data_IF_691030101048
#
_entry.id   IF_691030101048
#
_cell.length_a   1.000
_cell.length_b   1.000
_cell.length_c   1.000
_cell.angle_alpha   90.00
_cell.angle_beta   90.00
_cell.angle_gamma   90.00
#
_symmetry.space_group_name_H-M   'P 1'
#
loop_
_entity.id
_entity.type
_entity.pdbx_description
1 polymer ?
#
# COMPACT_ATOMS: atom_id res chain seq x y z
N UNK A 1 43.52 -20.51 -42.90
CA UNK A 1 44.61 -20.27 -42.43
C UNK A 1 45.57 -19.54 -43.58
N UNK A 2 45.81 -18.09 -42.70
CA UNK A 2 46.88 -17.45 -41.65
C UNK A 2 46.94 -16.14 -42.38
N UNK A 3 46.66 -15.46 -41.68
CA UNK A 3 47.35 -14.34 -40.95
C UNK A 3 48.00 -13.36 -41.71
N UNK A 4 48.11 -12.02 -42.32
CA UNK A 4 49.22 -11.28 -42.46
C UNK A 4 48.90 -9.99 -41.07
N UNK A 5 49.83 -10.36 -40.19
CA UNK A 5 50.23 -9.22 -39.03
C UNK A 5 51.77 -8.24 -39.70
N UNK A 6 51.71 -7.24 -39.73
CA UNK A 6 53.25 -6.76 -39.07
C UNK A 6 54.51 -6.63 -39.58
N UNK A 7 54.56 -5.52 -39.73
CA UNK A 7 56.36 -5.23 -39.54
C UNK A 7 56.55 -3.49 -40.07
N UNK A 8 56.71 -2.08 -39.67
CA UNK A 8 57.93 -2.02 -38.62
C UNK A 8 58.71 -1.34 -39.96
N UNK A 9 58.96 0.50 -39.89
CA UNK A 9 59.94 0.74 -39.79
C UNK A 9 59.97 2.39 -39.85
N UNK A 10 61.32 3.16 -39.06
CA UNK A 10 61.20 3.85 -38.82
C UNK A 10 61.94 5.08 -39.38
N UNK A 11 61.64 6.78 -39.39
CA UNK A 11 62.55 7.83 -39.11
C UNK A 11 63.52 7.90 -40.23
N UNK A 12 63.82 9.33 -40.36
CA UNK A 12 64.49 10.71 -40.77
C UNK A 12 64.38 11.81 -40.31
N UNK A 13 65.32 11.80 -39.74
CA UNK A 13 65.50 13.81 -39.15
C UNK A 13 66.11 14.91 -39.75
N UNK A 14 65.78 16.01 -40.01
CA UNK A 14 66.50 17.44 -40.55
C UNK A 14 65.20 18.32 -40.54
N UNK A 15 65.67 19.73 -40.45
CA UNK A 15 66.20 20.39 -39.93
C UNK A 15 65.96 21.90 -38.89
N UNK A 16 66.73 22.38 -38.31
CA UNK A 16 67.44 23.27 -37.76
C UNK A 16 67.34 24.96 -38.26
N UNK A 17 67.62 25.65 -37.51
CA UNK A 17 67.59 27.05 -37.66
C UNK A 17 67.49 28.14 -36.37
N UNK A 18 68.79 27.74 -35.74
CA UNK A 18 68.80 28.57 -34.74
C UNK A 18 68.06 30.35 -34.87
N UNK A 19 68.53 31.03 -33.53
CA UNK A 19 69.10 31.93 -32.73
C UNK A 19 68.75 33.05 -31.42
N UNK A 20 69.75 32.98 -30.64
CA UNK A 20 69.90 33.56 -29.66
C UNK A 20 69.96 34.64 -29.39
N UNK A 21 69.17 35.56 -28.62
CA UNK A 21 69.51 36.77 -27.92
C UNK A 21 69.26 37.22 -26.93
N UNK A 22 69.56 37.16 -25.86
CA UNK A 22 69.48 37.76 -24.50
C UNK A 22 69.32 38.85 -24.42
N UNK A 23 68.99 40.15 -23.52
CA UNK A 23 69.08 41.25 -22.68
C UNK A 23 68.08 41.71 -21.77
N UNK A 24 68.13 41.28 -21.05
CA UNK A 24 68.10 42.34 -19.35
C UNK A 24 66.81 42.71 -19.14
N UNK A 25 66.58 42.57 -17.43
CA UNK A 25 65.29 42.94 -16.76
C UNK A 25 65.16 44.37 -16.47
N UNK A 26 64.12 45.07 -16.22
CA UNK A 26 64.07 45.23 -14.49
C UNK A 26 63.09 44.80 -14.44
N UNK A 27 62.36 44.23 -12.69
CA UNK A 27 61.54 43.75 -11.65
C UNK A 27 60.37 45.07 -11.99
N UNK A 28 59.02 44.46 -11.84
CA UNK A 28 58.30 45.35 -10.93
C UNK A 28 57.40 44.90 -10.60
N UNK A 29 57.24 44.65 -9.57
CA UNK A 29 56.43 44.37 -8.13
C UNK A 29 54.73 44.50 -8.30
N UNK A 30 54.33 42.98 -8.60
CA UNK A 30 52.95 42.57 -8.81
C UNK A 30 52.27 42.61 -7.62
N UNK A 31 51.51 43.96 -7.04
CA UNK A 31 50.34 43.70 -6.13
C UNK A 31 49.36 43.45 -6.48
N UNK A 32 49.76 41.92 -6.05
CA UNK A 32 47.72 41.01 -6.55
C UNK A 32 46.74 41.43 -5.00
N UNK A 33 46.04 42.91 -6.02
CA UNK A 33 45.03 43.10 -4.91
C UNK A 33 43.49 42.18 -6.05
N UNK A 34 42.83 41.69 -4.64
CA UNK A 34 41.90 40.90 -4.47
C UNK A 34 40.56 41.37 -4.65
N UNK A 35 39.93 41.58 -6.13
CA UNK A 35 38.83 42.17 -6.39
C UNK A 35 37.67 41.21 -5.84
N UNK A 36 36.92 42.03 -4.80
CA UNK A 36 35.66 41.04 -4.45
C UNK A 36 34.48 41.91 -5.41
N UNK A 37 34.44 41.18 -6.19
CA UNK A 37 32.85 40.84 -6.91
C UNK A 37 31.91 40.51 -5.93
N UNK A 38 31.39 41.27 -5.38
CA UNK A 38 29.65 40.50 -4.70
C UNK A 38 28.88 40.19 -5.61
N UNK A 39 28.47 39.15 -5.55
CA UNK A 39 27.37 38.73 -6.38
C UNK A 39 26.37 39.65 -5.86
N UNK A 40 25.75 40.32 -6.99
CA UNK A 40 24.16 40.70 -6.67
C UNK A 40 23.39 39.92 -7.06
N UNK A 41 22.16 39.41 -6.66
CA UNK A 41 20.97 38.94 -6.08
C UNK A 41 20.26 39.23 -7.81
N UNK A 42 20.23 38.51 -9.03
CA UNK A 42 19.54 38.79 -10.26
C UNK A 42 18.11 37.64 -9.75
N UNK A 43 17.28 39.06 -9.25
CA UNK A 43 15.89 38.15 -9.46
C UNK A 43 15.29 37.58 -11.02
N UNK A 44 15.31 36.32 -10.56
CA UNK A 44 14.49 35.64 -11.49
C UNK A 44 13.41 36.04 -12.26
N UNK A 45 13.24 37.27 -13.52
CA UNK A 45 12.26 36.99 -13.87
C UNK A 45 11.57 36.00 -14.74
N UNK A 46 10.08 35.43 -14.49
CA UNK A 46 9.00 34.32 -14.84
C UNK A 46 9.04 35.31 -16.19
N UNK A 47 9.74 34.45 -17.61
CA UNK A 47 9.14 34.35 -18.46
C UNK A 47 8.14 34.54 -19.23
N UNK A 48 7.53 34.68 -20.41
CA UNK A 48 6.22 34.98 -21.00
C UNK A 48 5.56 36.25 -20.99
N UNK A 49 5.77 37.37 -21.18
CA UNK A 49 4.75 37.87 -22.16
C UNK A 49 5.26 39.15 -23.25
N UNK A 50 5.31 39.73 -24.14
CA UNK A 50 5.73 40.43 -25.38
C UNK A 50 4.99 41.52 -24.95
N UNK A 51 5.45 42.72 -25.08
CA UNK A 51 4.88 44.33 -24.80
C UNK A 51 6.17 45.23 -24.74
N UNK A 52 6.74 45.56 -25.99
CA UNK A 52 7.12 46.56 -25.96
C UNK A 52 7.11 47.81 -25.29
N UNK A 53 6.41 47.97 -24.21
CA UNK A 53 6.87 48.89 -23.18
C UNK A 53 6.16 48.16 -21.78
N UNK A 54 7.28 48.90 -20.92
CA UNK A 54 7.28 48.86 -19.57
C UNK A 54 6.27 49.50 -18.74
N UNK A 55 5.21 48.98 -18.14
CA UNK A 55 4.63 49.83 -16.97
C UNK A 55 4.74 50.25 -16.24
N UNK A 56 4.50 51.86 -16.18
CA UNK A 56 4.64 52.66 -14.39
C UNK A 56 4.67 51.86 -13.33
N UNK A 57 5.56 52.00 -12.02
CA UNK A 57 4.57 51.51 -11.20
C UNK A 57 3.69 52.07 -10.19
N UNK A 58 1.95 51.41 -10.27
CA UNK A 58 1.45 52.05 -9.54
C UNK A 58 1.35 51.14 -8.18
N UNK A 59 2.17 51.52 -7.48
CA UNK A 59 2.36 50.47 -6.22
C UNK A 59 0.76 50.38 -5.57
N UNK A 60 -0.08 51.31 -5.13
CA UNK A 60 -1.36 51.53 -5.01
C UNK A 60 -2.74 51.30 -5.31
N UNK A 61 -2.98 50.54 -5.95
CA UNK A 61 -3.98 50.25 -6.75
C UNK A 61 -4.56 48.64 -7.00
N UNK A 62 -5.80 47.78 -5.43
CA UNK A 62 -5.58 46.74 -5.66
C UNK A 62 -5.92 46.35 -7.36
N UNK A 63 -5.46 45.85 -8.17
CA UNK A 63 -5.90 44.98 -9.29
C UNK A 63 -6.81 44.19 -8.72
N UNK A 64 -8.32 44.47 -9.09
CA UNK A 64 -9.42 43.06 -9.24
C UNK A 64 -9.24 42.98 -10.51
N UNK A 65 -8.90 41.64 -10.23
CA UNK A 65 -8.70 41.04 -11.99
C UNK A 65 -10.11 40.91 -12.89
N UNK A 66 -10.20 41.65 -13.18
CA UNK A 66 -11.34 41.64 -14.55
C UNK A 66 -11.46 40.19 -15.10
N UNK A 67 -12.07 39.39 -14.69
CA UNK A 67 -12.31 37.86 -14.92
C UNK A 67 -13.56 38.04 -16.12
N UNK A 68 -13.16 37.69 -17.39
CA UNK A 68 -13.34 37.41 -18.35
C UNK A 68 -14.54 36.66 -18.43
N UNK A 69 -15.44 36.89 -19.22
CA UNK A 69 -16.79 36.45 -19.11
C UNK A 69 -17.06 34.50 -19.00
N UNK A 70 -16.33 34.14 -20.16
CA UNK A 70 -16.20 32.90 -20.08
C UNK A 70 -14.99 32.10 -18.68
N UNK A 71 -14.29 32.75 -18.40
CA UNK A 71 -13.56 32.63 -17.14
C UNK A 71 -14.83 32.38 -15.53
N UNK A 72 -15.76 33.41 -15.55
CA UNK A 72 -16.76 33.57 -15.15
C UNK A 72 -17.63 32.21 -15.11
N UNK A 73 -17.60 31.98 -15.88
CA UNK A 73 -18.94 30.83 -16.79
C UNK A 73 -17.73 29.35 -16.32
N UNK A 74 -16.60 29.60 -16.11
CA UNK A 74 -15.82 28.14 -15.79
C UNK A 74 -15.82 27.66 -14.61
N UNK A 75 -15.80 28.91 -13.84
CA UNK A 75 -15.42 29.08 -12.39
C UNK A 75 -16.75 28.66 -11.19
N UNK A 76 -17.79 28.64 -12.39
CA UNK A 76 -19.01 27.81 -12.08
C UNK A 76 -19.16 26.49 -11.80
N UNK A 77 -19.23 25.80 -10.56
CA UNK A 77 -19.74 24.78 -10.61
C UNK A 77 -20.44 23.86 -11.37
N UNK A 78 -19.75 22.67 -12.42
CA UNK A 78 -20.38 22.39 -13.43
C UNK A 78 -22.01 21.93 -12.44
N UNK A 79 -23.47 22.56 -13.49
CA UNK A 79 -24.46 21.87 -13.28
C UNK A 79 -24.79 20.94 -12.98
N UNK A 80 -25.12 20.33 -11.92
CA UNK A 80 -25.54 19.06 -12.15
C UNK A 80 -26.87 18.45 -12.96
N UNK A 81 -26.86 18.67 -14.54
CA UNK A 81 -27.97 17.98 -15.51
C UNK A 81 -28.52 17.13 -14.59
N UNK A 82 -29.60 17.38 -13.87
CA UNK A 82 -30.23 16.01 -13.61
C UNK A 82 -30.99 15.10 -14.21
N UNK A 83 -31.05 15.65 -15.50
CA UNK A 83 -31.51 15.13 -16.59
C UNK A 83 -31.14 14.19 -17.41
N UNK A 84 -29.45 14.27 -17.77
CA UNK A 84 -28.77 13.54 -18.06
C UNK A 84 -28.19 12.25 -17.12
N UNK A 85 -28.10 12.39 -15.89
CA UNK A 85 -28.01 11.32 -14.89
C UNK A 85 -28.79 10.03 -14.44
N UNK A 86 -30.44 10.49 -14.65
CA UNK A 86 -31.74 9.81 -14.67
C UNK A 86 -31.83 9.11 -15.49
N UNK A 87 -31.25 8.92 -16.73
CA UNK A 87 -31.79 8.20 -17.86
C UNK A 87 -30.73 6.83 -17.79
N UNK A 88 -28.93 7.33 -17.48
CA UNK A 88 -28.72 6.05 -17.65
C UNK A 88 -28.08 5.54 -16.43
N UNK A 89 -28.13 5.84 -15.41
CA UNK A 89 -27.73 5.39 -13.84
C UNK A 89 -29.99 4.89 -13.51
N UNK A 90 -29.70 3.73 -13.13
CA UNK A 90 -30.95 3.25 -12.25
C UNK A 90 -30.21 4.04 -10.72
N UNK A 91 -31.47 4.62 -9.74
CA UNK A 91 -30.82 5.13 -8.53
C UNK A 91 -29.71 4.53 -7.83
N UNK A 92 -28.89 5.00 -7.25
CA UNK A 92 -27.98 4.52 -6.13
C UNK A 92 -28.58 3.60 -5.27
N UNK A 93 -29.97 3.60 -5.10
CA UNK A 93 -30.69 2.57 -4.57
C UNK A 93 -31.13 1.68 -5.62
N UNK A 94 -30.93 0.42 -5.53
CA UNK A 94 -31.39 -0.64 -5.84
C UNK A 94 -32.52 -0.93 -5.79
N UNK A 95 -33.47 -1.41 -6.84
CA UNK A 95 -35.60 -1.93 -6.42
C UNK A 95 -35.48 -3.05 -5.57
N UNK A 96 -35.37 -2.91 -4.33
CA UNK A 96 -36.19 -4.09 -3.83
C UNK A 96 -37.26 -4.76 -4.19
N UNK A 97 -37.20 -5.85 -4.25
CA UNK A 97 -38.71 -6.58 -4.74
C UNK A 97 -39.58 -6.63 -3.52
N UNK A 98 -40.90 -6.63 -3.53
CA UNK A 98 -41.75 -6.40 -2.68
C UNK A 98 -42.05 -7.58 -1.66
N UNK A 99 -41.53 -9.06 -2.29
CA UNK A 99 -41.25 -10.03 -1.54
C UNK A 99 -40.32 -10.08 -0.44
N UNK A 100 -39.40 -9.36 -1.09
CA UNK A 100 -38.35 -8.70 0.13
C UNK A 100 -38.75 -7.90 1.09
N UNK A 101 -39.37 -7.08 0.62
CA UNK A 101 -39.74 -6.38 2.41
C UNK A 101 -41.12 -7.06 3.18
N UNK A 102 -41.65 -7.78 2.27
CA UNK A 102 -42.67 -8.81 3.29
C UNK A 102 -42.48 -9.97 4.00
N UNK A 103 -41.14 -10.09 3.41
CA UNK A 103 -40.04 -11.41 4.02
C UNK A 103 -39.92 -11.51 5.50
N UNK A 104 -41.27 -12.81 6.03
CA UNK A 104 -40.99 -12.69 7.75
C UNK A 104 -39.70 -13.60 7.49
N UNK A 105 -38.94 -13.69 8.94
CA UNK A 105 -38.00 -14.75 9.22
C UNK A 105 -38.56 -15.80 9.63
N UNK A 106 -37.93 -16.95 9.31
CA UNK A 106 -38.56 -18.31 9.36
C UNK A 106 -38.47 -18.91 11.07
N UNK A 107 -39.43 -19.91 11.48
CA UNK A 107 -39.06 -19.91 12.92
C UNK A 107 -37.61 -20.74 13.41
N UNK A 108 -36.85 -21.42 12.20
CA UNK A 108 -35.96 -21.76 12.36
C UNK A 108 -34.91 -20.35 12.49
N UNK A 109 -34.87 -19.97 10.88
CA UNK A 109 -34.06 -18.33 11.40
C UNK A 109 -34.06 -17.63 12.85
N UNK A 110 -35.20 -17.36 13.57
CA UNK A 110 -35.53 -16.96 14.57
C UNK A 110 -34.60 -17.70 15.63
N UNK A 111 -34.59 -18.98 15.84
CA UNK A 111 -33.58 -19.69 16.51
C UNK A 111 -31.94 -19.46 16.54
N UNK A 112 -31.67 -19.35 15.20
CA UNK A 112 -30.80 -19.37 14.88
C UNK A 112 -29.76 -17.82 14.78
N UNK A 113 -30.84 -16.58 14.84
CA UNK A 113 -31.01 -15.38 14.85
C UNK A 113 -30.22 -15.40 16.68
N UNK A 114 -30.59 -16.13 17.23
CA UNK A 114 -30.60 -15.96 19.11
C UNK A 114 -28.88 -16.37 19.29
N UNK A 115 -28.61 -15.33 19.75
CA UNK A 115 -26.98 -15.50 20.04
C UNK A 115 -26.46 -16.82 20.61
N UNK A 116 -25.91 -17.92 19.84
CA UNK A 116 -25.31 -19.32 21.06
C UNK A 116 -24.47 -19.00 22.63
N UNK A 117 -25.09 -18.91 23.38
CA UNK A 117 -25.02 -19.32 24.86
C UNK A 117 -23.89 -19.85 24.41
N UNK A 118 -22.63 -19.21 24.56
CA UNK A 118 -21.13 -19.91 24.82
C UNK A 118 -21.35 -19.95 26.54
N UNK A 119 -20.92 -21.59 26.92
CA UNK A 119 -20.42 -21.85 28.26
C UNK A 119 -19.56 -20.66 28.76
N UNK A 120 -19.25 -20.08 29.52
CA UNK A 120 -18.36 -18.95 29.70
C UNK A 120 -16.90 -19.62 30.77
N UNK A 121 -16.53 -20.90 30.07
CA UNK A 121 -15.42 -21.61 30.35
C UNK A 121 -13.85 -20.57 30.35
N UNK A 122 -14.17 -19.78 29.62
CA UNK A 122 -12.76 -18.45 29.33
C UNK A 122 -13.01 -17.38 30.61
N UNK A 123 -14.27 -17.10 31.24
CA UNK A 123 -14.80 -15.99 32.58
C UNK A 123 -14.25 -16.97 33.72
N UNK A 124 -12.71 -16.60 33.52
CA UNK A 124 -11.94 -17.22 34.70
C UNK A 124 -12.62 -16.29 36.45
N UNK A 125 -13.46 -17.37 37.02
CA UNK A 125 -14.07 -16.46 38.35
C UNK A 125 -12.49 -15.74 38.61
N UNK A 126 -13.06 -14.47 39.13
CA UNK A 126 -12.06 -13.87 39.76
C UNK A 126 -11.49 -13.91 41.14
N UNK A 127 -12.28 -14.80 42.13
CA UNK A 127 -12.10 -15.49 43.03
C UNK A 127 -11.08 -16.54 43.12
N UNK A 128 -10.70 -16.68 42.05
CA UNK A 128 -9.56 -17.96 41.77
C UNK A 128 -8.52 -17.20 41.22
N UNK A 129 -8.53 -15.79 40.84
CA UNK A 129 -7.20 -15.11 40.32
C UNK A 129 -6.97 -14.68 42.03
N UNK A 130 -6.11 -15.26 42.66
CA UNK A 130 -5.53 -14.84 44.10
C UNK A 130 -4.21 -13.52 43.57
N UNK A 131 -4.67 -12.59 43.49
CA UNK A 131 -3.59 -11.59 43.28
C UNK A 131 -2.73 -11.06 44.50
N UNK A 132 -1.32 -11.21 44.74
CA UNK A 132 -0.54 -10.66 46.23
C UNK A 132 -1.04 -9.42 46.40
N UNK A 133 -1.20 -8.85 47.70
CA UNK A 133 -1.34 -8.05 48.79
C UNK A 133 -0.52 -6.78 48.09
N UNK A 134 0.69 -6.99 47.78
CA UNK A 134 1.63 -6.16 46.83
C UNK A 134 0.82 -5.84 45.64
N UNK A 135 0.59 -6.14 44.97
CA UNK A 135 0.08 -5.94 43.20
C UNK A 135 -1.24 -5.57 43.75
N UNK A 136 -2.49 -5.40 44.40
CA UNK A 136 -3.33 -4.97 45.52
C UNK A 136 -3.26 -3.60 45.28
N UNK A 137 -2.47 -3.08 46.10
CA UNK A 137 -1.83 -2.23 46.47
C UNK A 137 -1.26 -0.88 45.90
N UNK A 138 -0.24 -1.68 45.00
CA UNK A 138 0.08 -0.70 44.13
C UNK A 138 -0.64 0.22 43.59
N UNK A 139 -0.21 1.64 43.32
CA UNK A 139 -0.55 2.63 43.03
C UNK A 139 0.13 3.17 41.65
N UNK A 140 -0.86 3.09 40.35
CA UNK A 140 0.15 3.77 38.83
C UNK A 140 0.55 4.17 38.90
N UNK A 141 1.58 4.84 37.77
CA UNK A 141 2.41 6.25 37.76
C UNK A 141 1.49 6.98 37.10
N UNK A 142 2.08 8.36 37.17
CA UNK A 142 1.58 9.40 36.40
C UNK A 142 1.04 9.16 34.67
N UNK A 143 2.36 8.81 34.61
CA UNK A 143 2.21 8.51 33.00
C UNK A 143 1.56 7.41 32.63
N UNK A 144 1.48 5.99 33.48
CA UNK A 144 0.36 4.98 33.12
C UNK A 144 -1.10 5.70 33.33
N UNK A 145 -1.37 6.30 34.09
CA UNK A 145 -2.72 7.21 34.20
C UNK A 145 -3.03 7.95 32.90
N UNK A 146 -2.15 8.76 32.40
CA UNK A 146 -2.53 9.67 31.55
C UNK A 146 -2.41 8.19 29.65
N UNK A 147 -1.80 7.46 30.08
CA UNK A 147 -1.86 7.01 28.93
C UNK A 147 -3.14 5.77 28.97
N UNK A 148 -3.30 5.32 29.94
CA UNK A 148 -5.09 4.72 30.22
C UNK A 148 -6.04 5.81 30.00
N UNK A 149 -5.96 6.80 30.29
CA UNK A 149 -7.17 7.66 29.78
C UNK A 149 -7.01 7.53 28.58
N UNK A 150 -8.76 7.49 27.90
CA UNK A 150 -9.27 7.38 26.65
C UNK A 150 -8.70 8.98 25.98
N UNK A 151 -7.95 8.71 24.97
CA UNK A 151 -7.66 9.83 23.98
C UNK A 151 -8.41 10.34 23.40
N UNK A 152 -9.79 11.02 23.64
CA UNK A 152 -10.80 11.76 22.88
C UNK A 152 -10.21 12.77 21.87
N UNK A 153 -9.85 12.07 20.68
CA UNK A 153 -9.65 12.40 19.42
C UNK A 153 -10.95 13.13 19.41
N UNK A 154 -11.30 14.69 19.47
CA UNK A 154 -12.32 15.18 18.47
C UNK A 154 -11.38 15.25 16.93
N UNK A 155 -11.39 14.31 16.06
CA UNK A 155 -11.13 14.08 14.73
C UNK A 155 -12.16 15.14 14.38
N UNK A 156 -12.20 16.45 14.35
CA UNK A 156 -12.85 17.17 13.85
C UNK A 156 -12.19 17.05 12.09
N UNK A 157 -12.99 16.05 11.19
CA UNK A 157 -12.64 15.92 9.70
C UNK A 157 -11.24 16.68 9.47
N UNK A 158 -11.34 17.89 9.34
CA UNK A 158 -10.30 19.22 9.01
C UNK A 158 -8.97 18.60 9.15
N UNK A 159 -8.36 18.38 10.38
CA UNK A 159 -7.65 18.18 11.00
C UNK A 159 -6.78 16.69 10.15
N UNK A 160 -7.34 16.13 9.70
CA UNK A 160 -7.01 14.80 9.05
C UNK A 160 -6.07 15.17 7.39
N UNK A 161 -6.67 17.06 7.23
CA UNK A 161 -6.47 17.37 5.73
C UNK A 161 -5.31 18.43 5.85
N UNK A 162 -4.64 19.04 7.41
CA UNK A 162 -3.68 20.07 7.73
C UNK A 162 -2.48 19.58 7.60
N UNK A 163 -2.31 18.31 7.94
CA UNK A 163 -1.00 17.61 8.20
C UNK A 163 -0.26 17.33 6.76
N UNK A 164 -0.99 17.75 5.49
CA UNK A 164 0.25 17.48 4.56
C UNK A 164 0.20 18.93 4.40
N UNK A 165 1.27 19.36 5.19
CA UNK A 165 2.52 20.58 5.14
C UNK A 165 2.86 20.29 3.87
N UNK A 166 2.52 21.14 2.20
CA UNK A 166 3.13 21.10 1.07
C UNK A 166 4.62 21.37 1.25
N UNK A 167 5.54 20.70 0.99
CA UNK A 167 6.65 20.37 0.80
C UNK A 167 7.50 21.36 0.07
N UNK A 168 8.11 22.29 1.76
CA UNK A 168 8.66 22.89 0.68
C UNK A 168 9.67 23.60 -0.41
N UNK A 169 10.17 22.43 -1.19
CA UNK A 169 10.53 22.66 -2.41
C UNK A 169 9.60 22.09 -3.58
N UNK A 170 9.61 23.49 -5.14
CA UNK A 170 8.65 22.88 -5.68
C UNK A 170 9.06 21.49 -6.75
N UNK A 171 7.95 20.54 -6.86
CA UNK A 171 8.31 19.62 -7.49
C UNK A 171 9.37 19.83 -8.80
N UNK A 172 10.31 19.00 -8.65
CA UNK A 172 11.77 19.41 -10.09
C UNK A 172 10.25 19.04 -11.53
N UNK A 173 10.13 19.92 -12.08
CA UNK A 173 9.15 20.42 -13.18
C UNK A 173 9.96 19.57 -14.35
N UNK A 174 11.02 19.17 -14.23
CA UNK A 174 11.46 19.17 -15.57
C UNK A 174 11.88 16.98 -15.10
N UNK A 175 11.67 16.45 -14.15
CA UNK A 175 11.70 15.27 -13.61
C UNK A 175 10.01 14.95 -13.92
N UNK A 176 9.11 16.03 -13.25
CA UNK A 176 7.62 15.37 -13.52
C UNK A 176 7.40 15.29 -15.42
N UNK A 177 8.17 16.68 -15.99
CA UNK A 177 7.44 15.89 -17.36
C UNK A 177 8.42 14.75 -18.30
N UNK A 178 9.65 14.55 -18.10
CA UNK A 178 10.09 13.33 -18.08
C UNK A 178 9.24 12.03 -17.64
N UNK A 179 8.67 12.29 -16.47
CA UNK A 179 8.22 10.98 -15.85
C UNK A 179 6.54 11.15 -16.58
N UNK A 180 5.94 11.93 -17.27
CA UNK A 180 4.55 11.69 -17.89
C UNK A 180 4.67 11.68 -19.19
N UNK A 181 6.22 12.02 -19.47
CA UNK A 181 6.66 11.05 -21.21
C UNK A 181 6.17 9.56 -21.27
N UNK A 182 5.56 9.20 -21.85
CA UNK A 182 5.07 7.47 -22.15
C UNK A 182 6.71 7.20 -22.66
N UNK A 183 7.01 6.01 -21.98
CA UNK A 183 8.40 5.50 -22.21
C UNK A 183 8.48 5.20 -23.86
N UNK A 184 9.95 5.64 -24.05
CA UNK A 184 10.22 4.84 -25.59
C UNK A 184 10.27 3.36 -25.51
N UNK A 185 9.53 2.57 -26.28
CA UNK A 185 9.45 1.04 -26.43
C UNK A 185 11.25 0.93 -27.44
N UNK A 186 11.65 -0.20 -27.06
CA UNK A 186 12.52 -0.50 -27.79
C UNK A 186 12.32 -1.13 -28.80
N UNK A 187 13.05 -0.82 -30.04
CA UNK A 187 13.15 -0.93 -31.45
C UNK A 187 12.73 -2.20 -31.56
N UNK A 188 13.31 -3.26 -30.74
CA UNK A 188 12.72 -4.37 -30.70
C UNK A 188 11.21 -5.13 -30.04
N UNK A 189 10.44 -3.92 -29.14
CA UNK A 189 9.19 -4.13 -28.15
C UNK A 189 7.83 -4.43 -29.47
N UNK A 190 7.59 -6.45 -29.04
CA UNK A 190 6.16 -6.84 -29.72
C UNK A 190 5.29 -6.88 -29.20
N UNK A 191 4.17 -6.84 -29.60
CA UNK A 191 2.72 -6.44 -28.70
C UNK A 191 2.27 -7.19 -28.37
N UNK A 192 1.59 -7.74 -27.49
CA UNK A 192 0.67 -8.73 -26.87
C UNK A 192 0.43 -9.80 -28.07
N UNK A 193 0.84 -10.88 -28.03
CA UNK A 193 0.37 -11.99 -28.97
C UNK A 193 -1.27 -12.02 -28.68
N UNK A 194 -2.41 -11.86 -29.85
CA UNK A 194 -3.87 -11.84 -29.48
C UNK A 194 -4.24 -12.97 -28.72
N UNK A 195 -5.16 -12.67 -27.92
CA UNK A 195 -5.64 -13.29 -27.07
C UNK A 195 -6.35 -15.26 -27.39
N UNK A 196 -6.28 -14.97 -28.98
CA UNK A 196 -6.54 -16.43 -29.43
C UNK A 196 -5.80 -17.67 -30.15
N UNK A 197 -4.76 -17.89 -29.17
CA UNK A 197 -4.26 -19.17 -29.78
C UNK A 197 -5.05 -20.11 -30.44
N UNK A 198 -4.34 -20.18 -31.77
CA UNK A 198 -5.07 -21.38 -32.62
C UNK A 198 -4.84 -22.64 -32.71
N UNK A 199 -5.45 -23.49 -31.98
CA UNK A 199 -5.62 -24.61 -31.31
C UNK A 199 -5.84 -25.53 -32.62
N UNK A 200 -4.40 -26.44 -32.78
CA UNK A 200 -4.27 -27.32 -33.99
C UNK A 200 -5.55 -28.35 -34.30
N UNK A 201 -6.41 -28.54 -35.37
CA UNK A 201 -7.46 -29.88 -34.90
C UNK A 201 -6.85 -31.42 -34.42
N UNK A 202 -5.81 -31.62 -34.50
CA UNK A 202 -5.40 -32.28 -33.75
C UNK A 202 -5.24 -32.90 -32.42
N UNK A 203 -5.38 -31.19 -32.00
CA UNK A 203 -5.36 -31.08 -30.36
C UNK A 203 -6.68 -31.04 -30.05
N UNK A 204 -7.24 -30.77 -30.59
CA UNK A 204 -8.81 -30.68 -30.60
C UNK A 204 -9.28 -32.03 -30.32
N UNK A 205 -8.73 -33.04 -31.41
CA UNK A 205 -9.26 -34.16 -31.76
C UNK A 205 -8.40 -35.16 -31.14
N UNK A 206 -7.56 -34.77 -29.84
CA UNK A 206 -6.54 -35.49 -28.74
C UNK A 206 -7.40 -36.77 -28.13
N UNK A 207 -7.22 -37.24 -27.90
CA UNK A 207 -7.95 -38.25 -26.63
C UNK A 207 -7.25 -38.93 -25.95
N UNK A 208 -7.55 -38.26 -24.52
CA UNK A 208 -6.74 -38.74 -23.18
C UNK A 208 -5.93 -40.13 -22.96
N UNK A 209 -4.78 -39.72 -22.97
CA UNK A 209 -4.13 -41.63 -22.10
C UNK A 209 -4.90 -42.09 -21.22
N UNK A 210 -4.70 -43.43 -21.05
CA UNK A 210 -5.35 -43.96 -19.86
C UNK A 210 -4.76 -43.62 -18.59
N UNK A 211 -3.70 -43.20 -18.78
CA UNK A 211 -2.84 -42.33 -17.22
C UNK A 211 -3.82 -41.18 -16.65
N UNK A 212 -4.53 -40.38 -17.65
CA UNK A 212 -4.77 -39.04 -17.42
C UNK A 212 -6.36 -39.37 -17.39
N UNK A 213 -6.49 -40.61 -17.99
CA UNK A 213 -8.13 -41.11 -17.35
C UNK A 213 -8.44 -41.61 -16.21
N UNK A 214 -7.39 -42.35 -15.29
CA UNK A 214 -6.63 -42.90 -14.27
C UNK A 214 -7.10 -41.56 -13.30
N UNK A 215 -5.87 -40.52 -13.56
CA UNK A 215 -5.78 -39.59 -12.76
C UNK A 215 -7.08 -38.74 -12.90
N UNK A 216 -7.74 -38.35 -13.68
CA UNK A 216 -8.84 -37.51 -13.22
C UNK A 216 -10.22 -38.11 -12.46
N UNK A 217 -10.54 -39.38 -12.31
CA UNK A 217 -11.24 -40.04 -11.27
C UNK A 217 -10.79 -39.05 -9.97
N UNK A 218 -12.01 -38.61 -9.64
CA UNK A 218 -11.85 -38.10 -7.92
C UNK A 218 -11.47 -39.17 -7.05
N UNK A 219 -10.86 -38.73 -6.17
CA UNK A 219 -10.18 -39.38 -4.94
C UNK A 219 -11.22 -39.66 -4.44
N UNK A 220 -11.61 -40.85 -3.42
CA UNK A 220 -12.53 -41.29 -2.84
C UNK A 220 -12.11 -40.36 -1.25
N UNK A 221 -12.82 -40.11 -0.70
CA UNK A 221 -12.36 -39.82 0.64
C UNK A 221 -13.18 -40.67 1.77
N UNK A 222 -12.90 -41.46 2.17
CA UNK A 222 -13.09 -42.34 3.38
C UNK A 222 -13.65 -41.52 4.54
N UNK A 223 -14.75 -41.24 5.05
CA UNK A 223 -15.21 -40.38 6.10
C UNK A 223 -14.35 -41.47 7.18
N UNK A 224 -14.12 -40.15 8.25
CA UNK A 224 -12.84 -40.63 9.67
C UNK A 224 -13.86 -41.70 10.54
N UNK A 225 -14.91 -42.17 10.40
CA UNK A 225 -15.55 -42.86 10.51
C UNK A 225 -16.33 -44.09 10.89
N UNK A 226 -15.76 -43.99 9.04
CA UNK A 226 -16.01 -45.59 8.06
C UNK A 226 -15.38 -46.44 8.54
N UNK A 227 -16.26 -48.01 9.26
CA UNK A 227 -15.43 -48.83 9.85
C UNK A 227 -15.40 -48.60 11.27
N UNK A 228 -15.74 -47.39 11.93
CA UNK A 228 -15.85 -47.21 13.35
C UNK A 228 -16.88 -47.41 14.49
N UNK A 229 -16.65 -49.27 15.36
CA UNK A 229 -17.93 -49.47 15.44
C UNK A 229 -17.68 -48.37 17.30
N UNK A 230 -18.66 -47.57 17.61
CA UNK A 230 -18.66 -46.66 18.59
C UNK A 230 -18.54 -47.58 19.92
N UNK A 231 -18.79 -48.61 19.87
CA UNK A 231 -19.02 -49.56 20.96
C UNK A 231 -17.31 -50.41 21.67
N UNK A 232 -16.53 -50.48 20.32
CA UNK A 232 -15.49 -51.16 20.47
C UNK A 232 -14.68 -50.30 21.34
N UNK A 233 -14.46 -51.03 22.57
CA UNK A 233 -13.49 -50.94 23.95
C UNK A 233 -11.74 -51.42 22.91
N UNK A 234 -11.33 -50.57 23.34
CA UNK A 234 -9.48 -51.45 23.21
C UNK A 234 -9.05 -51.80 23.85
N UNK A 235 -8.80 -53.22 23.87
CA UNK A 235 -8.06 -54.30 24.89
C UNK A 235 -7.19 -53.78 25.98
N UNK A 236 -6.43 -52.30 25.50
CA UNK A 236 -5.63 -52.08 27.01
C UNK A 236 -6.72 -51.10 27.66
N UNK A 237 -7.88 -50.66 27.20
CA UNK A 237 -8.58 -49.28 28.28
C UNK A 237 -9.49 -50.87 29.02
N UNK A 238 -10.22 -52.36 28.19
CA UNK A 238 -10.29 -53.11 29.43
C UNK A 238 -9.35 -53.93 30.48
N UNK A 239 -7.55 -54.00 29.93
CA UNK A 239 -7.08 -54.24 31.08
C UNK A 239 -6.37 -53.56 32.27
N UNK A 240 -7.04 -51.71 31.41
CA UNK A 240 -6.76 -50.72 32.68
C UNK A 240 -7.03 -51.10 34.17
N UNK A 241 -6.13 -51.20 34.83
CA UNK A 241 -6.65 -51.18 36.74
C UNK A 241 -6.56 -49.68 36.42
N UNK A 242 -7.24 -49.09 37.46
CA UNK A 242 -7.35 -47.69 38.35
C UNK A 242 -6.48 -47.38 39.37
N UNK A 243 -5.94 -45.91 39.11
CA UNK A 243 -4.94 -46.08 39.84
C UNK A 243 -5.41 -45.92 41.46
N UNK A 244 -4.69 -45.67 42.70
CA UNK A 244 -4.89 -45.54 43.93
C UNK A 244 -6.06 -44.34 44.10
N UNK A 245 -5.58 -43.31 43.64
CA UNK A 245 -6.25 -42.11 43.66
C UNK A 245 -7.98 -42.15 43.32
N UNK A 246 -8.42 -42.97 42.24
CA UNK A 246 -9.33 -43.04 41.90
C UNK A 246 -10.44 -44.05 42.54
N UNK A 247 -9.71 -44.99 43.37
CA UNK A 247 -10.54 -45.76 44.15
C UNK A 247 -10.94 -44.71 45.26
N UNK A 248 -10.23 -43.97 45.61
CA UNK A 248 -10.26 -42.96 46.73
C UNK A 248 -11.58 -42.06 46.93
N UNK A 249 -10.81 -41.18 45.22
CA UNK A 249 -12.32 -40.56 44.77
C UNK A 249 -13.72 -40.99 44.14
N UNK A 250 -13.99 -42.49 44.42
CA UNK A 250 -14.94 -43.13 44.17
C UNK A 250 -15.33 -43.33 45.31
N UNK A 251 -15.04 -43.16 46.27
CA UNK A 251 -15.89 -43.25 47.88
C UNK A 251 -16.88 -41.92 48.08
N UNK A 252 -18.35 -42.65 47.81
CA UNK A 252 -19.16 -41.35 48.16
C UNK A 252 -19.04 -40.25 48.99
N UNK A 253 -19.24 -38.88 48.48
CA UNK A 253 -19.27 -37.90 50.05
C UNK A 253 -20.55 -38.26 50.83
N UNK A 254 -20.28 -38.57 52.06
CA UNK A 254 -21.63 -38.65 52.99
C UNK A 254 -21.87 -37.60 53.34
N UNK A 255 -22.99 -36.73 52.62
CA UNK A 255 -23.16 -35.20 53.15
C UNK A 255 -24.66 -35.73 54.33
N UNK A 256 -24.53 -35.12 55.44
CA UNK A 256 -25.65 -34.51 56.59
C UNK A 256 -25.96 -33.99 56.14
N UNK A 257 -27.41 -34.02 56.00
CA UNK A 257 -28.40 -32.96 56.38
C UNK A 257 -28.60 -32.47 57.38
N UNK A 258 -28.26 -31.00 57.65
CA UNK A 258 -28.61 -30.27 58.31
C UNK A 258 -29.96 -29.87 58.58
N UNK A 259 -30.32 -30.18 59.97
CA UNK A 259 -31.87 -30.21 60.62
C UNK A 259 -32.44 -28.82 61.05
#
# INVERSE_FOLDING_TARGET
>A
MERISQDDLSTSHESLGDDNLEDSLPLKKIIKTKARYGKKKVRERPSVYWTDKIPEDTTLSVTCPIVTPRLEELSRPKRFYSTYYNECRSTPIWPISRASLEAKATSRLKVLAHPKLRSNIWVVDPTKIQVSKAARMAEPRPRTLELAAPKTKSVTSSELFFINKPKQHPPDLTRIYHLAMPKVTSNNYVYDKPPSWIISQETKNAVPTSRILYLAKPRERIDCNEGHDPYCISMAAMKAEPSPRIYELAVPKRVTRKF
#
